data_IF_772019529638
#
_entry.id   IF_772019529638
#
_cell.length_a   1.000
_cell.length_b   1.000
_cell.length_c   1.000
_cell.angle_alpha   90.00
_cell.angle_beta   90.00
_cell.angle_gamma   90.00
#
_symmetry.space_group_name_H-M   'P 1'
#
loop_
_entity.id
_entity.type
_entity.pdbx_description
1 polymer ?
#
# COMPACT_ATOMS: atom_id res chain seq x y z
N UNK A 1 -7.83 -5.71 0.60
CA UNK A 1 -7.24 -6.30 1.75
C UNK A 1 -7.53 -7.86 1.95
N UNK A 2 -8.52 -8.30 1.28
CA UNK A 2 -8.62 -9.58 1.34
C UNK A 2 -7.31 -10.66 1.33
N UNK A 3 -6.81 -10.21 -0.33
CA UNK A 3 -5.77 -10.51 -0.89
C UNK A 3 -4.59 -10.03 0.28
N UNK A 4 -4.29 -9.34 0.57
CA UNK A 4 -3.06 -8.93 1.60
C UNK A 4 -3.47 -9.57 3.15
N UNK A 5 -4.38 -10.10 3.31
CA UNK A 5 -4.41 -11.29 4.67
C UNK A 5 -3.61 -12.34 4.14
N UNK A 6 -4.08 -12.67 3.18
CA UNK A 6 -3.89 -14.44 3.00
C UNK A 6 -2.28 -14.75 2.35
N UNK A 7 -1.82 -13.32 2.14
CA UNK A 7 -0.39 -13.67 1.07
C UNK A 7 0.62 -11.79 1.58
N UNK A 8 1.86 -12.43 1.32
CA UNK A 8 2.45 -11.38 1.43
C UNK A 8 2.34 -10.07 0.35
N UNK A 9 1.54 -9.80 -0.69
CA UNK A 9 1.22 -9.29 -1.71
C UNK A 9 1.24 -7.87 -0.83
N UNK A 10 1.21 -6.57 -1.49
CA UNK A 10 0.82 -5.36 -1.45
C UNK A 10 -0.11 -4.84 -2.36
N UNK A 11 -0.92 -3.90 -2.38
CA UNK A 11 -2.22 -3.46 -2.68
C UNK A 11 -2.03 -2.56 -2.57
N UNK A 12 -2.25 -1.32 -3.93
CA UNK A 12 -2.71 0.25 -4.20
C UNK A 12 -3.93 0.24 -4.64
N UNK A 13 -4.82 1.13 -4.38
CA UNK A 13 -6.17 1.05 -4.74
C UNK A 13 -6.27 2.96 -4.94
N UNK A 14 -7.28 2.81 -5.99
CA UNK A 14 -7.26 4.17 -6.50
C UNK A 14 -9.32 4.72 -6.36
N UNK A 15 -9.70 5.01 -5.84
CA UNK A 15 -11.14 5.68 -5.97
C UNK A 15 -11.34 5.76 -7.32
N UNK A 16 -11.80 5.80 -7.63
CA UNK A 16 -12.52 6.38 -9.04
C UNK A 16 -13.47 7.79 -8.70
N UNK A 17 -14.10 7.72 -7.98
CA UNK A 17 -15.23 8.65 -7.79
C UNK A 17 -13.92 9.82 -7.08
N UNK A 18 -12.99 9.67 -5.87
CA UNK A 18 -12.56 10.82 -5.21
C UNK A 18 -11.10 10.69 -5.79
N UNK A 19 -10.41 9.97 -6.55
CA UNK A 19 -9.50 9.82 -6.51
C UNK A 19 -8.27 9.63 -5.50
N UNK A 20 -8.91 9.19 -4.34
CA UNK A 20 -8.55 9.00 -2.92
C UNK A 20 -7.48 7.82 -3.30
N UNK A 21 -5.94 7.29 -2.68
CA UNK A 21 -5.28 6.80 -2.44
C UNK A 21 -5.50 5.61 -1.09
N UNK A 22 -5.51 4.66 -1.39
CA UNK A 22 -5.23 3.55 0.01
C UNK A 22 -4.28 2.28 -0.48
N UNK A 23 -3.87 2.32 0.42
CA UNK A 23 -2.70 0.90 0.99
C UNK A 23 -2.86 -0.33 1.73
N UNK A 24 -2.76 -1.28 1.18
CA UNK A 24 -2.83 -2.58 2.40
C UNK A 24 -1.85 -3.38 2.11
N UNK A 25 -1.47 -4.11 3.02
CA UNK A 25 -0.17 -4.74 3.39
C UNK A 25 -0.72 -5.43 4.94
N UNK A 26 -0.40 -6.70 5.26
CA UNK A 26 -0.50 -7.84 5.84
C UNK A 26 -1.74 -7.61 6.67
N UNK A 27 -2.96 -7.64 5.87
CA UNK A 27 -4.68 -7.52 6.12
C UNK A 27 -4.95 -6.17 6.63
N UNK A 28 -3.99 -4.97 7.18
CA UNK A 28 -4.40 -3.74 7.16
C UNK A 28 -4.54 -2.47 5.96
N UNK A 29 -5.64 -1.97 6.28
CA UNK A 29 -5.35 -0.87 4.83
C UNK A 29 -5.07 0.38 5.41
N UNK A 30 -4.65 1.25 4.72
CA UNK A 30 -4.68 2.97 5.25
C UNK A 30 -5.06 3.91 3.71
N UNK A 31 -5.67 4.67 4.36
CA UNK A 31 -6.79 5.37 3.69
C UNK A 31 -6.63 6.61 3.75
N UNK A 32 -6.92 7.22 2.10
CA UNK A 32 -6.53 8.74 1.93
C UNK A 32 -4.96 9.32 2.06
N UNK A 33 -4.12 8.30 1.64
CA UNK A 33 -2.76 8.57 1.73
C UNK A 33 -2.86 9.80 0.34
N UNK A 34 -1.34 10.56 0.43
CA UNK A 34 -1.08 11.66 -0.06
C UNK A 34 -0.06 10.99 -0.91
N UNK A 35 0.22 11.53 -2.33
CA UNK A 35 1.19 10.40 -3.14
C UNK A 35 2.81 10.64 -2.47
N UNK A 36 2.99 11.80 -1.56
CA UNK A 36 4.26 11.61 -0.59
C UNK A 36 4.45 10.59 0.50
N UNK A 37 3.26 10.10 0.85
CA UNK A 37 3.06 8.83 1.88
C UNK A 37 3.05 7.66 1.10
N UNK A 38 2.57 7.89 0.28
CA UNK A 38 2.61 6.75 -0.73
C UNK A 38 4.18 6.22 -1.30
N UNK A 39 4.71 7.17 -1.96
CA UNK A 39 5.88 6.90 -2.06
C UNK A 39 6.93 6.48 -0.84
N UNK A 40 6.92 6.90 0.18
CA UNK A 40 7.64 6.67 1.36
C UNK A 40 7.16 5.08 2.32
N UNK A 41 5.81 4.45 1.68
CA UNK A 41 5.53 3.45 2.04
C UNK A 41 5.89 2.38 0.75
N UNK A 42 5.90 2.68 -0.19
CA UNK A 42 6.44 2.17 -1.58
C UNK A 42 7.85 1.76 -1.34
N UNK A 43 9.06 2.99 -0.47
CA UNK A 43 10.07 2.45 -0.13
C UNK A 43 10.53 1.58 0.53
N UNK A 44 9.67 1.80 1.36
CA UNK A 44 9.82 0.59 3.06
C UNK A 44 9.61 -0.66 2.66
N UNK A 45 8.71 -0.63 1.73
CA UNK A 45 7.86 -2.42 1.54
C UNK A 45 8.89 -2.99 0.58
N UNK A 46 9.12 -2.47 -0.77
CA UNK A 46 9.56 -3.11 -1.81
C UNK A 46 11.29 -2.77 -1.92
N UNK A 47 11.44 -1.07 -1.62
CA UNK A 47 12.61 -0.93 -2.26
C UNK A 47 13.75 -1.66 -0.91
N UNK A 48 13.41 -1.37 0.67
CA UNK A 48 14.03 -1.67 1.66
C UNK A 48 14.32 -2.67 1.81
N UNK A 49 13.46 -4.08 1.72
CA UNK A 49 13.10 -5.40 1.24
C UNK A 49 14.06 -5.97 0.42
N UNK A 50 14.38 -5.17 -0.12
CA UNK A 50 15.98 -5.80 -0.78
C UNK A 50 17.42 -5.91 -0.26
N UNK A 51 17.35 -5.26 1.28
CA UNK A 51 18.50 -5.58 2.31
C UNK A 51 18.48 -6.86 3.08
N UNK A 52 18.59 -7.63 2.78
CA UNK A 52 19.43 -9.17 2.85
C UNK A 52 18.81 -10.21 2.40
#
# INVERSE_FOLDING_TARGET
IGITEETDAISIVVSEETGGISFAVNGHIQRFLDAKSLEELLVEYIVAKRKK
#
